data_IF_976815624028
#
_entry.id   IF_976815624028
#
_cell.length_a   1.000
_cell.length_b   1.000
_cell.length_c   1.000
_cell.angle_alpha   90.00
_cell.angle_beta   90.00
_cell.angle_gamma   90.00
#
_symmetry.space_group_name_H-M   'P 1'
#
loop_
_entity.id
_entity.type
_entity.pdbx_description
1 polymer ?
#
# COMPACT_ATOMS: atom_id res chain seq x y z
N UNK A 1 -6.76 76.13 -25.69
CA UNK A 1 -5.44 76.39 -26.49
C UNK A 1 -5.42 74.64 -27.23
N UNK A 2 -5.12 74.78 -28.27
CA UNK A 2 -4.73 73.52 -28.77
C UNK A 2 -3.16 72.95 -28.80
N UNK A 3 -2.80 71.38 -28.68
CA UNK A 3 -1.95 71.18 -29.28
C UNK A 3 -2.60 69.53 -29.76
N UNK A 4 -2.65 69.15 -30.70
CA UNK A 4 -2.58 67.95 -32.04
C UNK A 4 -0.93 67.46 -31.47
N UNK A 5 -0.87 65.81 -31.40
CA UNK A 5 0.47 65.58 -31.72
C UNK A 5 0.62 64.50 -32.12
N UNK A 6 0.93 64.01 -33.28
CA UNK A 6 1.09 63.20 -34.47
C UNK A 6 1.29 61.32 -34.14
N UNK A 7 0.51 61.13 -34.97
CA UNK A 7 0.50 58.93 -35.56
C UNK A 7 1.93 59.27 -35.51
N UNK A 8 2.83 58.04 -35.69
CA UNK A 8 3.78 57.51 -36.08
C UNK A 8 3.59 55.96 -36.19
N UNK A 9 3.71 56.17 -37.78
CA UNK A 9 3.44 54.27 -37.89
C UNK A 9 4.67 53.93 -38.29
N UNK A 10 5.01 53.33 -37.12
CA UNK A 10 6.12 52.10 -36.84
C UNK A 10 5.58 50.62 -37.95
N UNK A 11 5.55 50.26 -39.15
CA UNK A 11 5.53 49.16 -39.56
C UNK A 11 6.66 48.14 -39.12
N UNK A 12 6.57 47.19 -37.92
CA UNK A 12 6.92 46.35 -37.21
C UNK A 12 6.61 45.07 -38.31
N UNK A 13 7.81 44.47 -39.42
CA UNK A 13 7.37 43.37 -39.86
C UNK A 13 8.09 42.33 -39.14
N UNK A 14 7.15 41.91 -38.22
CA UNK A 14 7.33 40.97 -37.40
C UNK A 14 7.60 39.06 -38.26
N UNK A 15 8.71 38.90 -38.74
CA UNK A 15 9.25 37.31 -39.03
C UNK A 15 8.60 36.75 -38.05
N UNK A 16 7.80 35.93 -38.51
CA UNK A 16 7.26 34.62 -37.93
C UNK A 16 7.81 33.79 -38.14
N UNK A 17 9.24 33.33 -37.09
CA UNK A 17 10.00 32.02 -37.32
C UNK A 17 8.35 31.11 -36.25
N UNK A 18 7.97 30.20 -37.26
CA UNK A 18 7.40 29.29 -36.66
C UNK A 18 8.46 27.80 -35.84
N UNK A 19 8.36 28.24 -34.19
CA UNK A 19 8.87 27.53 -33.58
C UNK A 19 7.57 26.66 -33.08
N UNK A 20 7.65 25.47 -33.97
CA UNK A 20 6.93 24.24 -33.39
C UNK A 20 7.37 23.30 -32.31
N UNK A 21 7.28 24.54 -31.14
CA UNK A 21 6.77 23.50 -29.86
C UNK A 21 5.93 22.39 -30.08
N UNK A 22 6.50 21.39 -30.26
CA UNK A 22 6.09 20.08 -30.56
C UNK A 22 5.37 19.96 -28.89
N UNK A 23 4.34 19.77 -28.79
CA UNK A 23 3.21 19.06 -27.24
C UNK A 23 3.93 17.80 -27.51
N UNK A 24 4.58 17.40 -26.52
CA UNK A 24 4.91 16.20 -26.10
C UNK A 24 3.65 15.91 -25.41
N UNK A 25 2.94 14.88 -25.72
CA UNK A 25 1.91 13.75 -25.55
C UNK A 25 2.77 13.47 -24.23
N UNK A 26 2.42 13.88 -23.46
CA UNK A 26 2.81 13.34 -22.02
C UNK A 26 1.84 12.23 -21.67
N UNK A 27 1.65 10.93 -22.84
CA UNK A 27 1.20 10.09 -22.09
C UNK A 27 1.10 10.00 -20.89
N UNK A 28 -0.06 9.81 -19.60
CA UNK A 28 0.35 9.10 -18.38
C UNK A 28 1.05 8.17 -18.39
N UNK A 29 2.46 8.19 -18.05
CA UNK A 29 3.34 6.79 -18.23
C UNK A 29 2.27 5.93 -17.33
N UNK A 30 1.68 5.00 -17.61
CA UNK A 30 0.76 4.25 -16.73
C UNK A 30 1.53 3.66 -16.38
N UNK A 31 2.25 3.92 -14.50
CA UNK A 31 2.61 3.56 -13.73
C UNK A 31 2.09 2.15 -13.62
N UNK A 32 2.57 1.02 -14.12
CA UNK A 32 2.72 -0.02 -13.61
C UNK A 32 2.53 -0.38 -12.23
N UNK A 33 1.45 -0.51 -11.86
CA UNK A 33 1.85 -0.87 -10.08
C UNK A 33 3.09 -1.88 -10.38
N UNK A 34 4.00 -1.92 -9.15
CA UNK A 34 5.24 -2.82 -9.60
C UNK A 34 4.48 -4.29 -9.16
N UNK A 35 4.42 -5.45 -10.20
CA UNK A 35 3.73 -6.53 -10.20
C UNK A 35 5.00 -6.75 -8.25
N UNK A 36 4.67 -6.95 -7.47
CA UNK A 36 4.93 -7.85 -6.55
C UNK A 36 4.84 -8.98 -6.74
N UNK A 37 5.39 -9.87 -6.79
CA UNK A 37 5.71 -11.22 -6.71
C UNK A 37 4.80 -12.19 -6.10
N UNK A 38 3.66 -12.03 -6.66
CA UNK A 38 2.08 -12.39 -5.76
C UNK A 38 2.71 -13.93 -5.59
N UNK A 39 3.95 -14.81 -5.63
CA UNK A 39 4.13 -15.92 -5.56
C UNK A 39 5.27 -16.36 -4.66
N UNK A 40 5.78 -15.69 -3.66
CA UNK A 40 6.43 -15.76 -2.99
C UNK A 40 5.61 -16.63 -1.62
N UNK A 41 5.57 -18.29 -1.79
CA UNK A 41 5.48 -19.13 -1.31
C UNK A 41 5.14 -19.11 0.38
N UNK A 42 4.32 -18.65 0.78
CA UNK A 42 4.75 -18.85 2.46
C UNK A 42 4.45 -17.06 3.40
N UNK A 43 4.45 -16.24 1.99
CA UNK A 43 4.83 -15.09 3.04
C UNK A 43 3.33 -14.57 3.23
N UNK A 44 3.51 -13.66 4.60
CA UNK A 44 2.35 -12.74 5.28
C UNK A 44 2.98 -11.12 4.97
N UNK A 45 1.47 -10.46 4.47
CA UNK A 45 1.71 -9.43 3.73
C UNK A 45 -0.07 -8.10 4.11
N UNK A 46 0.73 -7.00 4.22
CA UNK A 46 -0.45 -6.40 4.11
C UNK A 46 -0.89 -5.35 2.87
N UNK A 47 -2.09 -5.85 2.62
CA UNK A 47 -2.71 -5.76 1.45
C UNK A 47 -4.52 -5.05 1.39
N UNK A 48 -4.65 -4.26 0.54
CA UNK A 48 -5.64 -3.37 -0.08
C UNK A 48 -7.30 -4.47 0.02
N UNK A 49 -6.70 -5.51 -0.26
CA UNK A 49 -7.42 -6.87 -0.97
C UNK A 49 -7.90 -8.24 -0.27
N UNK A 50 -8.74 -8.86 0.15
CA UNK A 50 -8.34 -10.06 0.89
C UNK A 50 -7.92 -11.44 0.45
N UNK A 51 -7.76 -11.03 -1.35
CA UNK A 51 -7.00 -11.75 -2.29
C UNK A 51 -5.54 -11.94 -2.15
N UNK A 52 -5.25 -10.79 -1.65
CA UNK A 52 -3.57 -10.21 -1.72
C UNK A 52 -2.90 -9.72 -3.05
N UNK A 53 -3.63 -9.40 -3.56
CA UNK A 53 -3.76 -8.77 -5.02
C UNK A 53 -2.79 -7.51 -5.08
N UNK A 54 -2.84 -6.83 -3.93
CA UNK A 54 -2.51 -5.00 -4.30
C UNK A 54 -2.09 -4.57 -2.78
N UNK A 55 -0.80 -4.36 -3.35
CA UNK A 55 -0.10 -3.70 -1.72
C UNK A 55 0.37 -2.40 -1.74
N UNK A 56 -0.43 -1.55 -2.81
CA UNK A 56 -0.35 -0.28 -2.82
C UNK A 56 -2.34 0.80 -2.34
N UNK A 57 -1.66 1.63 -1.77
CA UNK A 57 -2.83 2.88 -1.59
C UNK A 57 -2.63 4.11 -1.85
N UNK A 58 -3.60 4.74 -2.72
CA UNK A 58 -3.36 6.57 -2.16
C UNK A 58 -4.07 6.82 -1.27
N UNK A 59 -3.19 7.69 -0.58
CA UNK A 59 -4.01 7.94 0.95
C UNK A 59 -4.87 8.94 0.53
N UNK A 60 -6.13 9.41 0.67
CA UNK A 60 -6.52 10.05 0.71
C UNK A 60 -7.56 10.83 1.78
N UNK A 61 -6.94 10.44 3.28
CA UNK A 61 -7.67 10.48 4.56
C UNK A 61 -9.12 9.67 4.52
N UNK A 62 -9.44 9.73 5.34
CA UNK A 62 -10.52 9.08 6.21
C UNK A 62 -10.09 7.67 7.13
N UNK A 63 -11.38 6.71 6.56
CA UNK A 63 -11.22 5.54 7.24
C UNK A 63 -10.61 4.51 5.77
N UNK A 64 -9.81 3.92 5.88
CA UNK A 64 -8.82 2.61 5.30
C UNK A 64 -9.12 1.27 5.60
N UNK A 65 -9.16 0.31 5.34
CA UNK A 65 -9.16 -1.28 5.33
C UNK A 65 -7.93 -1.83 4.63
N UNK A 66 -7.46 -2.04 5.70
CA UNK A 66 -6.31 -3.21 5.21
C UNK A 66 -6.27 -4.35 5.70
N UNK A 67 -6.01 -5.70 4.62
CA UNK A 67 -6.09 -7.13 4.95
C UNK A 67 -4.88 -8.15 4.76
N UNK A 68 -4.50 -8.41 6.22
CA UNK A 68 -3.73 -9.31 6.46
C UNK A 68 -3.53 -10.94 5.54
N UNK A 69 -2.77 -11.06 4.70
CA UNK A 69 -2.72 -12.50 3.69
C UNK A 69 -1.53 -13.00 4.08
N UNK A 70 -1.83 -14.55 4.47
CA UNK A 70 -0.93 -15.51 4.18
C UNK A 70 -0.78 -15.99 2.82
N UNK A 71 0.10 -15.40 1.84
CA UNK A 71 0.21 -16.05 0.64
C UNK A 71 0.37 -17.01 -0.10
N UNK A 72 0.01 -17.93 -0.77
CA UNK A 72 0.25 -19.29 -1.64
C UNK A 72 1.14 -20.63 -0.29
N UNK A 73 0.10 -20.58 0.82
CA UNK A 73 0.76 -21.73 1.69
C UNK A 73 0.56 -22.98 0.77
N UNK A 74 1.34 -24.22 1.07
CA UNK A 74 1.20 -25.43 0.71
C UNK A 74 0.53 -25.88 1.53
N UNK A 75 0.27 -25.84 2.59
CA UNK A 75 -0.44 -25.75 3.96
C UNK A 75 -0.17 -24.95 5.89
N UNK A 76 -0.79 -24.55 5.77
CA UNK A 76 -0.77 -24.12 7.07
C UNK A 76 -1.81 -24.04 8.49
N UNK A 77 -1.57 -24.24 9.63
CA UNK A 77 -2.07 -24.01 10.66
C UNK A 77 -2.35 -22.82 11.73
N UNK A 78 -1.38 -22.13 11.62
CA UNK A 78 -1.14 -20.98 12.57
C UNK A 78 0.22 -19.82 11.84
N UNK A 79 -0.30 -18.61 12.26
CA UNK A 79 0.92 -17.45 11.78
C UNK A 79 1.06 -17.10 13.12
N UNK A 80 2.04 -15.99 12.92
CA UNK A 80 2.98 -15.11 14.55
C UNK A 80 3.39 -14.08 13.60
N UNK A 81 3.37 -12.64 14.14
CA UNK A 81 3.83 -11.55 13.67
C UNK A 81 3.20 -10.58 14.35
N UNK A 82 3.74 -9.02 13.77
CA UNK A 82 3.35 -7.96 14.51
C UNK A 82 3.27 -7.10 13.18
N UNK A 83 2.29 -5.54 13.50
CA UNK A 83 2.59 -4.84 12.11
C UNK A 83 3.37 -3.37 12.80
N UNK A 84 3.88 -3.24 11.91
CA UNK A 84 4.51 -1.36 12.14
C UNK A 84 3.94 -0.67 10.92
N UNK A 85 3.30 0.58 11.72
CA UNK A 85 2.62 1.05 10.80
C UNK A 85 3.31 2.54 10.91
N UNK A 86 3.54 2.85 9.73
CA UNK A 86 4.00 4.37 9.14
C UNK A 86 3.28 5.93 10.08
N UNK A 87 4.30 6.91 10.27
CA UNK A 87 3.45 7.88 11.37
C UNK A 87 2.62 8.59 10.85
N UNK A 88 1.75 8.48 11.69
CA UNK A 88 0.11 9.33 11.61
C UNK A 88 -0.92 8.42 11.27
N UNK A 89 -0.83 7.46 11.55
CA UNK A 89 -2.30 6.18 10.85
C UNK A 89 -2.13 5.83 12.11
N UNK A 90 -3.81 5.66 12.66
CA UNK A 90 -4.08 5.52 13.77
C UNK A 90 -5.21 3.86 13.81
N UNK A 91 -4.64 3.21 14.32
CA UNK A 91 -5.28 1.88 14.19
C UNK A 91 -6.81 2.04 15.20
N UNK A 92 -8.00 1.76 14.15
CA UNK A 92 -9.03 1.83 14.94
C UNK A 92 -9.92 0.48 15.51
N UNK A 93 -9.41 -0.43 14.87
CA UNK A 93 -10.06 -1.84 14.54
C UNK A 93 -8.95 -3.03 14.21
N UNK A 94 -9.23 -4.34 14.83
CA UNK A 94 -8.72 -5.15 14.60
C UNK A 94 -9.05 -6.57 14.36
N UNK A 95 -9.68 -7.18 13.49
CA UNK A 95 -10.61 -8.37 13.54
C UNK A 95 -10.07 -9.70 12.45
N UNK A 96 -9.65 -10.64 13.86
CA UNK A 96 -9.08 -12.18 12.81
C UNK A 96 -10.40 -12.67 12.52
N UNK A 97 -9.55 -13.07 11.41
CA UNK A 97 -11.16 -14.33 10.58
C UNK A 97 -11.15 -15.32 11.11
N UNK A 98 -9.76 -15.86 12.52
CA UNK A 98 -9.63 -16.89 13.22
C UNK A 98 -10.76 -16.79 15.05
N UNK A 99 -11.21 -17.55 15.65
CA UNK A 99 -11.39 -18.07 16.80
C UNK A 99 -10.51 -17.57 17.71
N UNK A 100 -9.16 -18.17 17.52
CA UNK A 100 -7.70 -18.15 18.46
C UNK A 100 -7.34 -16.96 17.63
N UNK A 101 -7.16 -15.96 18.76
CA UNK A 101 -5.48 -15.23 18.45
C UNK A 101 -5.25 -14.94 19.67
N UNK A 102 -4.13 -14.84 20.03
CA UNK A 102 -3.37 -14.83 21.73
C UNK A 102 -2.22 -13.55 21.12
N UNK A 103 -2.10 -11.90 21.97
CA UNK A 103 -1.45 -11.11 21.83
C UNK A 103 -2.27 -10.24 21.38
N UNK A 104 -1.36 -9.04 20.89
CA UNK A 104 -1.72 -8.19 20.02
C UNK A 104 -0.59 -7.46 18.87
N UNK A 105 -1.36 -6.78 18.59
CA UNK A 105 -0.29 -6.50 16.74
C UNK A 105 1.01 -5.46 16.79
N UNK A 106 0.97 -4.85 17.75
CA UNK A 106 2.57 -4.20 18.36
C UNK A 106 3.67 -5.05 18.77
N UNK A 107 3.23 -5.81 19.99
CA UNK A 107 4.53 -7.13 20.34
C UNK A 107 4.07 -8.35 19.64
N UNK A 108 3.19 -8.35 18.71
CA UNK A 108 3.01 -10.08 18.25
C UNK A 108 1.84 -10.18 18.24
N UNK A 109 1.17 -10.88 17.74
CA UNK A 109 -0.71 -11.81 17.87
C UNK A 109 0.14 -13.10 16.65
N UNK A 110 -0.42 -14.27 17.87
CA UNK A 110 -0.20 -15.92 17.07
C UNK A 110 -1.91 -15.90 16.64
N UNK A 111 -1.74 -16.12 15.66
CA UNK A 111 -3.40 -16.54 15.20
C UNK A 111 -3.12 -18.15 14.48
N UNK A 112 -4.31 -18.76 15.23
CA UNK A 112 -4.44 -20.12 14.85
C UNK A 112 -5.74 -20.26 14.08
N UNK A 113 -5.58 -20.92 12.79
CA UNK A 113 -6.10 -21.33 11.96
C UNK A 113 -7.65 -22.47 11.91
N UNK A 114 -7.20 -23.36 13.12
CA UNK A 114 -7.82 -24.26 13.66
C UNK A 114 -8.00 -25.44 12.69
N UNK A 115 -7.90 -25.45 11.25
CA UNK A 115 -7.43 -26.66 10.48
C UNK A 115 -6.28 -26.43 9.34
N UNK A 116 -5.50 -27.21 8.71
CA UNK A 116 -5.05 -27.19 7.62
C UNK A 116 -5.39 -26.60 6.64
N UNK A 117 -4.72 -25.56 6.16
CA UNK A 117 -5.41 -24.42 5.00
C UNK A 117 -4.47 -24.05 4.06
N UNK A 118 -4.69 -24.19 2.90
CA UNK A 118 -3.84 -24.39 1.48
C UNK A 118 -3.99 -23.20 1.00
N UNK A 119 -3.57 -22.23 -0.04
CA UNK A 119 -3.70 -21.13 -0.82
C UNK A 119 -3.19 -19.76 -0.23
N UNK A 120 -3.85 -18.84 -0.38
CA UNK A 120 -3.98 -17.93 -0.14
C UNK A 120 -5.01 -17.21 1.22
N UNK A 121 -4.90 -17.15 2.09
CA UNK A 121 -5.76 -17.19 3.98
C UNK A 121 -5.66 -15.64 4.00
N UNK A 122 -6.76 -15.36 4.28
CA UNK A 122 -7.53 -14.23 4.47
C UNK A 122 -7.05 -14.13 5.98
N UNK A 123 -6.13 -13.56 6.69
CA UNK A 123 -6.20 -14.19 8.22
C UNK A 123 -6.78 -12.80 9.05
N UNK A 124 -6.54 -11.37 8.72
CA UNK A 124 -7.34 -10.43 9.45
C UNK A 124 -7.87 -9.42 8.97
N UNK A 125 -8.53 -8.25 8.94
CA UNK A 125 -8.50 -7.54 8.52
C UNK A 125 -8.52 -5.98 10.05
N UNK A 126 -7.63 -4.85 8.94
CA UNK A 126 -7.32 -3.77 9.72
C UNK A 126 -8.07 -2.26 9.56
N UNK A 127 -8.66 -2.20 10.27
CA UNK A 127 -9.09 -0.28 9.75
C UNK A 127 -8.22 0.31 10.53
N UNK A 128 -8.03 1.78 9.55
CA UNK A 128 -6.98 3.07 10.41
C UNK A 128 -7.78 4.34 9.75
N UNK A 129 -7.14 4.96 10.08
CA UNK A 129 -7.78 6.25 10.26
C UNK A 129 -6.33 7.08 9.61
N UNK A 130 -6.42 7.48 8.37
CA UNK A 130 -5.69 8.04 7.42
C UNK A 130 -5.14 9.61 7.72
N UNK A 131 -3.96 9.72 8.36
CA UNK A 131 -3.47 11.48 8.19
C UNK A 131 -4.27 11.84 7.02
N UNK A 132 -4.29 11.79 5.58
CA UNK A 132 -4.27 12.24 4.07
C UNK A 132 -3.42 13.05 3.86
N UNK A 133 -2.26 13.00 4.16
CA UNK A 133 -1.46 13.42 3.78
C UNK A 133 0.32 12.58 3.95
N UNK A 134 -0.27 11.20 3.62
CA UNK A 134 0.96 10.11 4.38
C UNK A 134 2.20 10.49 3.01
N UNK A 135 3.44 10.64 3.80
CA UNK A 135 4.66 10.95 2.84
C UNK A 135 4.47 10.04 1.53
N UNK A 136 5.03 9.99 0.85
CA UNK A 136 4.96 8.95 -0.33
C UNK A 136 5.92 7.91 -0.24
N UNK A 137 6.15 6.79 -0.39
CA UNK A 137 6.78 5.43 0.07
C UNK A 137 6.83 5.28 1.60
N UNK A 138 5.96 5.73 2.07
CA UNK A 138 5.88 5.11 3.97
C UNK A 138 4.95 3.64 3.37
N UNK A 139 5.80 2.78 4.53
CA UNK A 139 4.55 1.81 3.94
C UNK A 139 4.19 0.99 5.76
N UNK A 140 3.22 0.49 5.96
CA UNK A 140 3.24 -0.61 6.90
C UNK A 140 3.93 -1.92 6.52
N UNK A 141 4.42 -2.60 7.69
CA UNK A 141 5.32 -3.55 7.54
C UNK A 141 4.47 -4.88 8.23
N UNK A 142 4.86 -6.22 7.93
CA UNK A 142 4.92 -7.28 8.96
C UNK A 142 6.43 -7.45 9.53
N UNK A 143 5.80 -7.74 10.82
CA UNK A 143 7.64 -8.16 11.27
C UNK A 143 7.38 -9.46 12.14
N UNK A 144 8.57 -9.75 12.39
CA UNK A 144 8.69 -11.39 13.20
C UNK A 144 8.00 -10.82 14.09
N UNK A 145 7.55 -11.66 15.73
CA UNK A 145 7.18 -11.35 16.80
C UNK A 145 8.18 -10.99 17.41
N UNK A 146 7.56 -10.05 18.74
CA UNK A 146 8.75 -9.92 19.38
C UNK A 146 9.54 -11.02 20.25
N UNK A 147 8.56 -11.97 20.85
CA UNK A 147 9.12 -13.20 21.22
C UNK A 147 10.23 -13.85 20.21
N UNK A 148 10.18 -13.96 19.11
CA UNK A 148 10.64 -14.50 17.67
C UNK A 148 11.06 -13.41 16.95
N UNK A 149 12.24 -13.01 17.38
CA UNK A 149 12.45 -11.87 15.86
C UNK A 149 13.21 -12.14 15.11
N UNK A 150 13.46 -13.11 15.01
CA UNK A 150 14.14 -13.44 13.78
C UNK A 150 13.62 -14.00 12.59
N UNK A 151 12.28 -13.94 12.59
CA UNK A 151 11.42 -13.90 11.35
C UNK A 151 10.19 -14.12 11.23
N UNK A 152 9.24 -14.02 10.78
CA UNK A 152 7.76 -14.09 10.83
C UNK A 152 7.33 -15.69 10.92
N UNK A 153 6.78 -16.04 11.83
CA UNK A 153 6.67 -17.63 11.93
C UNK A 153 5.52 -17.77 10.93
N UNK A 154 5.27 -19.57 10.39
CA UNK A 154 4.35 -20.16 10.20
C UNK A 154 4.27 -21.64 10.79
N UNK A 155 3.58 -21.88 11.53
CA UNK A 155 3.20 -23.53 11.55
C UNK A 155 2.63 -23.75 10.45
N UNK A 156 3.11 -24.87 9.84
CA UNK A 156 2.81 -25.68 8.71
C UNK A 156 2.24 -26.86 8.94
N UNK A 157 1.55 -27.78 7.83
CA UNK A 157 0.60 -28.78 8.25
C UNK A 157 1.20 -30.45 8.85
N UNK A 158 2.74 -29.98 7.92
CA UNK A 158 3.52 -31.31 8.53
C UNK A 158 4.14 -31.10 9.84
N UNK A 159 3.50 -30.42 10.34
CA UNK A 159 5.20 -30.32 11.85
C UNK A 159 4.11 -30.36 12.89
N UNK A 160 3.32 -31.19 12.24
CA UNK A 160 1.86 -31.91 13.90
C UNK A 160 2.37 -33.00 14.14
#
# INVERSE_FOLDING_TARGET
MKNAFRIGNVLCILLVLGVFVGCGDDDPVAVNPPTVDVNEAGSIGIYSDTDGRYSRLTDTGGSVTFHIVHKVTDGATASAFRIEEPAGWVRISATSEFAVSIGNLDDGISIGYGECRSGSIHVMSLTYRSPGNTVPGSTFKVLPHNEWPENVQVVNCGDQ
#
